data_IF_358108465520
#
_entry.id   IF_358108465520
#
_cell.length_a   1.000
_cell.length_b   1.000
_cell.length_c   1.000
_cell.angle_alpha   90.00
_cell.angle_beta   90.00
_cell.angle_gamma   90.00
#
_symmetry.space_group_name_H-M   'P 1'
#
loop_
_entity.id
_entity.type
_entity.pdbx_description
1 polymer ?
#
# COMPACT_ATOMS: atom_id res chain seq x y z
N UNK A 1 16.87 -2.84 57.22
CA UNK A 1 17.07 -2.80 55.37
C UNK A 1 16.70 -4.17 55.07
N UNK A 2 15.60 -5.07 55.61
CA UNK A 2 15.35 -5.98 54.74
C UNK A 2 13.68 -6.71 55.53
N UNK A 3 12.92 -5.60 55.44
CA UNK A 3 11.56 -6.38 55.04
C UNK A 3 10.21 -5.77 54.11
N UNK A 4 10.80 -4.87 53.17
CA UNK A 4 9.97 -4.26 52.15
C UNK A 4 10.05 -5.03 50.81
N UNK A 5 10.36 -6.19 50.68
CA UNK A 5 10.87 -7.08 49.75
C UNK A 5 9.31 -8.62 49.80
N UNK A 6 8.74 -8.87 51.08
CA UNK A 6 8.45 -10.11 51.47
C UNK A 6 6.60 -9.84 51.20
N UNK A 7 6.28 -8.65 51.62
CA UNK A 7 4.91 -8.28 52.21
C UNK A 7 4.26 -7.83 50.33
N UNK A 8 4.80 -7.58 49.26
CA UNK A 8 4.52 -7.47 47.65
C UNK A 8 4.44 -8.65 47.44
N UNK A 9 4.72 -10.15 47.80
CA UNK A 9 4.63 -11.34 47.38
C UNK A 9 3.20 -11.78 47.48
N UNK A 10 2.50 -11.56 48.75
CA UNK A 10 1.31 -12.23 49.04
C UNK A 10 -0.04 -11.68 48.70
N UNK A 11 -0.10 -10.51 47.88
CA UNK A 11 -0.88 -9.77 47.72
C UNK A 11 -1.34 -9.82 46.56
N UNK A 12 -1.07 -10.37 45.56
CA UNK A 12 -1.14 -10.55 44.07
C UNK A 12 -1.21 -11.69 43.19
N UNK A 13 -0.93 -12.46 43.83
CA UNK A 13 -0.94 -13.70 42.95
C UNK A 13 -2.24 -13.66 41.92
N UNK A 14 -3.42 -13.27 42.00
CA UNK A 14 -4.52 -13.35 40.83
C UNK A 14 -4.93 -12.34 40.61
N UNK A 15 -3.50 -11.06 40.52
CA UNK A 15 -3.31 -10.05 39.17
C UNK A 15 -2.29 -10.26 38.50
N UNK A 16 -1.32 -11.12 38.55
CA UNK A 16 -0.65 -10.64 37.54
C UNK A 16 -0.80 -11.21 36.22
N UNK A 17 -1.44 -12.37 35.99
CA UNK A 17 -2.43 -12.40 34.51
C UNK A 17 -3.03 -11.16 34.01
N UNK A 18 -3.81 -10.18 34.82
CA UNK A 18 -4.07 -9.49 34.49
C UNK A 18 -3.52 -8.04 34.07
N UNK A 19 -2.49 -7.72 35.27
CA UNK A 19 -1.48 -7.39 34.95
C UNK A 19 -0.84 -7.39 33.57
N UNK A 20 -0.21 -8.56 33.26
CA UNK A 20 0.53 -9.06 32.04
C UNK A 20 -0.54 -8.76 30.55
N UNK A 21 -1.61 -8.75 30.70
CA UNK A 21 -2.86 -8.72 29.97
C UNK A 21 -3.38 -6.94 29.36
N UNK A 22 -3.37 -6.73 30.59
CA UNK A 22 -3.41 -4.67 30.60
C UNK A 22 -2.23 -4.07 29.84
N UNK A 23 -0.60 -4.77 30.61
CA UNK A 23 0.36 -4.00 29.97
C UNK A 23 0.71 -4.66 28.37
N UNK A 24 0.25 -5.92 28.13
CA UNK A 24 0.66 -6.31 26.79
C UNK A 24 -0.52 -5.26 25.56
N UNK A 25 -1.63 -5.54 26.43
CA UNK A 25 -2.87 -5.24 25.42
C UNK A 25 -2.11 -3.35 25.43
N UNK A 26 -1.80 -2.89 26.16
CA UNK A 26 -1.33 -1.20 26.13
C UNK A 26 -0.11 -1.22 25.33
N UNK A 27 0.70 -1.92 25.24
CA UNK A 27 2.09 -2.21 24.09
C UNK A 27 2.01 -2.31 22.76
N UNK A 28 0.62 -3.57 22.51
CA UNK A 28 0.11 -3.50 21.37
C UNK A 28 -0.47 -2.10 20.48
N UNK A 29 -1.60 -1.08 21.53
CA UNK A 29 -1.94 -0.13 21.04
C UNK A 29 -0.88 0.90 20.64
N UNK A 30 -0.19 1.21 21.41
CA UNK A 30 0.98 1.64 20.76
C UNK A 30 1.58 1.90 19.76
N UNK A 31 1.95 0.30 19.81
CA UNK A 31 2.64 0.03 18.27
C UNK A 31 1.82 0.02 17.02
N UNK A 32 0.29 -0.38 17.25
CA UNK A 32 -0.64 -0.23 16.14
C UNK A 32 -1.04 1.48 16.50
N UNK A 33 -0.78 2.41 17.10
CA UNK A 33 -0.73 3.45 16.89
C UNK A 33 0.82 4.18 15.89
N UNK A 34 2.25 3.75 15.81
CA UNK A 34 3.46 4.01 15.37
C UNK A 34 3.24 3.55 13.53
N UNK A 35 2.57 2.19 13.69
CA UNK A 35 2.95 1.77 12.63
C UNK A 35 1.51 1.62 11.22
N UNK A 36 1.33 2.29 10.35
CA UNK A 36 0.32 1.36 10.30
C UNK A 36 -0.36 -0.33 9.56
N UNK A 37 -0.94 -0.43 9.40
CA UNK A 37 -1.37 -1.66 9.31
C UNK A 37 -1.44 -2.22 7.67
N UNK A 38 -0.76 -1.62 6.98
CA UNK A 38 -0.20 -2.10 5.24
C UNK A 38 0.43 -0.69 4.72
N UNK A 39 1.18 -0.93 3.19
CA UNK A 39 1.99 0.17 2.71
C UNK A 39 0.17 0.51 1.54
N UNK A 40 0.39 1.60 1.54
CA UNK A 40 -1.25 2.28 0.82
C UNK A 40 -0.25 3.52 -0.17
N UNK A 41 -0.63 3.21 -1.18
CA UNK A 41 -0.60 4.84 -2.60
C UNK A 41 1.36 5.34 -2.00
N UNK A 42 2.41 4.53 -2.61
CA UNK A 42 3.44 5.30 -2.34
C UNK A 42 4.42 5.44 -1.38
N UNK A 43 3.67 4.47 -0.48
CA UNK A 43 4.52 4.53 0.68
C UNK A 43 5.48 3.42 1.16
N UNK A 44 5.92 2.40 -0.08
CA UNK A 44 6.40 1.09 0.13
C UNK A 44 7.92 1.18 0.60
N UNK A 45 8.13 2.12 1.31
CA UNK A 45 9.32 1.95 2.03
C UNK A 45 8.82 2.26 3.78
N UNK A 46 7.79 2.28 4.00
CA UNK A 46 7.15 2.80 5.37
C UNK A 46 7.26 1.21 5.97
N UNK A 47 7.54 0.93 7.24
CA UNK A 47 7.64 -0.40 8.33
C UNK A 47 5.55 -0.31 8.36
N UNK A 48 5.50 -1.55 8.48
CA UNK A 48 4.22 -1.42 8.70
C UNK A 48 4.06 -2.63 9.43
N UNK A 49 2.65 -2.77 10.30
CA UNK A 49 2.40 -4.15 11.23
C UNK A 49 2.08 -5.42 10.09
N UNK A 50 1.76 -5.35 9.26
CA UNK A 50 1.38 -6.31 8.05
C UNK A 50 2.80 -6.98 7.73
N UNK A 51 3.90 -5.88 7.25
CA UNK A 51 5.36 -6.52 5.95
C UNK A 51 6.05 -6.33 7.49
N UNK A 52 6.42 -5.78 8.64
CA UNK A 52 7.45 -5.20 9.17
C UNK A 52 8.10 -6.78 10.01
N UNK A 53 7.51 -7.91 10.45
CA UNK A 53 7.64 -9.16 10.75
C UNK A 53 8.29 -9.09 11.77
N UNK A 54 9.82 -9.02 11.88
CA UNK A 54 10.97 -9.48 12.69
C UNK A 54 10.71 -7.68 13.58
N UNK A 55 11.29 -6.79 12.84
CA UNK A 55 11.79 -5.48 13.71
C UNK A 55 10.50 -4.80 14.16
N UNK A 56 8.86 -5.17 14.12
CA UNK A 56 7.72 -5.31 14.46
C UNK A 56 8.01 -5.76 15.92
N UNK A 57 8.12 -7.50 15.69
CA UNK A 57 7.81 -8.07 16.94
C UNK A 57 9.06 -7.87 18.09
N UNK A 58 10.13 -7.39 17.25
CA UNK A 58 11.26 -6.67 18.43
C UNK A 58 11.09 -5.58 19.12
N UNK A 59 10.50 -4.50 18.68
CA UNK A 59 9.94 -3.25 18.95
C UNK A 59 8.60 -3.87 20.11
N UNK A 60 7.68 -4.67 19.82
CA UNK A 60 6.81 -5.72 20.65
C UNK A 60 7.20 -6.13 22.10
N UNK A 61 8.41 -7.00 21.76
CA UNK A 61 8.61 -7.84 22.44
C UNK A 61 9.59 -6.07 23.78
N UNK A 62 10.43 -5.36 23.19
CA UNK A 62 10.90 -4.67 24.01
C UNK A 62 9.85 -3.58 25.04
N UNK A 63 8.93 -3.36 23.67
CA UNK A 63 7.46 -2.77 24.89
C UNK A 63 7.33 -3.18 26.16
N UNK A 64 6.94 -4.49 25.70
CA UNK A 64 6.14 -5.74 26.95
C UNK A 64 6.84 -5.79 27.25
N UNK A 65 8.73 -6.12 27.78
CA UNK A 65 9.33 -6.39 28.68
C UNK A 65 9.38 -5.32 29.64
N UNK A 66 9.90 -4.20 28.86
CA UNK A 66 9.73 -2.69 29.99
C UNK A 66 9.14 -2.80 30.77
N UNK A 67 7.64 -3.13 30.25
CA UNK A 67 6.32 -3.02 31.38
C UNK A 67 6.85 -3.91 32.39
N UNK A 68 6.59 -5.29 32.22
CA UNK A 68 6.48 -6.62 32.71
C UNK A 68 7.65 -6.29 34.02
N UNK A 69 8.58 -5.91 33.46
CA UNK A 69 9.88 -5.83 34.52
C UNK A 69 9.78 -5.08 35.70
N UNK A 70 8.80 -4.32 36.08
CA UNK A 70 8.70 -3.22 36.80
C UNK A 70 7.64 -4.53 38.13
N UNK A 71 6.92 -5.39 37.14
CA UNK A 71 6.22 -6.81 38.16
C UNK A 71 7.63 -8.15 38.59
N UNK A 72 8.99 -7.80 37.87
CA UNK A 72 9.70 -8.45 37.94
C UNK A 72 9.41 -9.91 36.91
N UNK A 73 8.45 -9.75 36.06
CA UNK A 73 7.85 -11.16 35.18
C UNK A 73 8.86 -10.84 34.04
N UNK A 74 9.62 -12.17 33.75
CA UNK A 74 10.88 -11.89 32.75
C UNK A 74 10.11 -12.24 31.33
N UNK A 75 9.98 -11.74 30.24
CA UNK A 75 9.84 -11.72 29.03
C UNK A 75 10.50 -12.72 28.28
N UNK A 76 10.42 -13.81 27.69
CA UNK A 76 11.37 -14.42 26.61
C UNK A 76 11.44 -14.23 25.27
N UNK A 77 9.65 -14.14 24.76
CA UNK A 77 9.11 -13.79 23.95
C UNK A 77 8.04 -13.08 23.98
N UNK A 78 7.56 -12.35 22.51
CA UNK A 78 6.84 -11.70 22.40
C UNK A 78 6.35 -11.51 20.48
N UNK A 79 5.62 -11.84 20.22
CA UNK A 79 4.89 -12.18 18.39
C UNK A 79 3.51 -11.33 18.50
N UNK A 80 3.26 -10.79 16.91
CA UNK A 80 2.69 -10.61 16.63
C UNK A 80 2.19 -12.65 16.00
N UNK A 81 0.61 -12.87 16.25
CA UNK A 81 0.65 -14.02 15.39
C UNK A 81 -0.21 -14.15 14.22
N UNK A 82 -1.35 -13.54 14.50
CA UNK A 82 -1.98 -13.17 13.57
C UNK A 82 -2.75 -11.35 13.48
N UNK A 83 -2.50 -11.01 12.11
CA UNK A 83 -3.07 -9.18 11.96
C UNK A 83 -4.24 -9.53 10.52
N UNK A 84 -5.56 -8.99 10.96
CA UNK A 84 -6.04 -9.32 9.30
C UNK A 84 -7.25 -8.28 9.94
N UNK A 85 -8.26 -7.55 8.92
CA UNK A 85 -9.27 -6.67 8.97
C UNK A 85 -10.29 -7.47 9.11
N UNK A 86 -10.69 -6.99 10.18
CA UNK A 86 -12.42 -7.27 10.26
C UNK A 86 -13.30 -8.15 9.04
N UNK A 87 -14.00 -8.91 9.49
CA UNK A 87 -15.34 -8.95 8.21
C UNK A 87 -15.79 -8.14 7.59
N UNK A 88 -16.12 -6.86 8.67
CA UNK A 88 -17.00 -6.00 8.34
C UNK A 88 -16.27 -4.82 7.11
N UNK A 89 -15.02 -4.60 7.53
CA UNK A 89 -13.81 -4.05 6.94
C UNK A 89 -13.05 -4.75 5.25
N UNK A 90 -13.76 -6.21 5.61
CA UNK A 90 -12.38 -6.84 4.36
C UNK A 90 -12.92 -6.82 3.00
N UNK A 91 -14.64 -6.62 3.17
CA UNK A 91 -14.68 -6.46 1.66
C UNK A 91 -15.07 -4.75 1.13
N UNK A 92 -14.71 -3.86 1.91
CA UNK A 92 -14.45 -2.23 1.58
C UNK A 92 -12.90 -2.17 0.95
N UNK A 93 -12.35 -2.80 1.91
CA UNK A 93 -10.63 -2.75 1.67
C UNK A 93 -10.24 -3.84 0.33
N UNK A 94 -11.18 -4.80 0.12
CA UNK A 94 -10.86 -5.73 -0.85
C UNK A 94 -10.94 -4.94 -2.29
N UNK A 95 -12.43 -4.68 -1.78
CA UNK A 95 -13.02 -3.17 -3.63
C UNK A 95 -11.78 -1.91 -3.69
N UNK A 96 -11.47 -1.70 -2.76
CA UNK A 96 -10.51 -0.25 -2.60
C UNK A 96 -9.47 -1.10 -3.21
N UNK A 97 -8.48 -2.06 -2.95
CA UNK A 97 -7.28 -2.97 -3.76
C UNK A 97 -7.97 -2.71 -5.00
N UNK A 98 -8.58 -3.50 -5.54
CA UNK A 98 -9.16 -3.88 -7.21
C UNK A 98 -9.37 -2.88 -7.74
N UNK A 99 -9.83 -1.04 -7.34
CA UNK A 99 -9.89 -0.17 -7.65
C UNK A 99 -8.46 0.36 -8.05
N UNK A 100 -7.71 -0.10 -6.66
CA UNK A 100 -6.40 0.84 -7.27
C UNK A 100 -5.30 0.45 -7.79
N UNK A 101 -5.70 -1.56 -7.95
CA UNK A 101 -4.65 -1.76 -9.23
C UNK A 101 -5.41 -1.82 -10.17
N UNK A 102 -6.43 -1.46 -10.54
CA UNK A 102 -7.52 -0.98 -11.97
C UNK A 102 -6.71 0.15 -12.67
N UNK A 103 -6.56 1.25 -11.11
CA UNK A 103 -6.25 2.75 -11.79
C UNK A 103 -4.43 2.22 -12.23
N UNK A 104 -3.79 1.58 -11.65
CA UNK A 104 -2.50 1.77 -11.74
C UNK A 104 -2.12 0.51 -13.10
N UNK A 105 -3.54 -0.30 -13.56
CA UNK A 105 -3.35 -1.13 -14.52
C UNK A 105 -3.05 0.06 -15.94
N UNK A 106 -4.59 0.71 -15.38
CA UNK A 106 -4.61 1.86 -16.57
C UNK A 106 -3.85 2.77 -17.04
N UNK A 107 -2.72 3.08 -15.83
CA UNK A 107 -2.09 4.44 -15.85
C UNK A 107 -0.92 3.56 -17.04
N UNK A 108 0.16 2.48 -16.78
CA UNK A 108 0.71 1.67 -17.09
C UNK A 108 0.61 1.42 -18.18
N UNK A 109 -0.87 1.49 -18.96
CA UNK A 109 -1.81 1.23 -20.57
C UNK A 109 -0.99 2.88 -21.07
N UNK A 110 -1.57 3.79 -20.36
CA UNK A 110 -1.28 5.34 -20.79
C UNK A 110 0.09 5.68 -20.90
N UNK A 111 0.79 5.04 -19.94
CA UNK A 111 2.21 5.39 -20.06
C UNK A 111 2.99 4.62 -21.48
N UNK A 112 2.72 3.52 -21.85
CA UNK A 112 2.94 2.40 -22.97
C UNK A 112 2.79 3.44 -24.26
N UNK A 113 1.16 3.81 -23.97
CA UNK A 113 0.70 4.26 -25.20
C UNK A 113 1.23 5.76 -25.45
N UNK A 114 1.65 6.87 -24.74
CA UNK A 114 1.96 7.92 -24.58
C UNK A 114 3.44 7.51 -25.36
N UNK A 115 4.35 6.43 -24.33
CA UNK A 115 5.57 6.15 -25.51
C UNK A 115 5.60 5.54 -27.10
N UNK A 116 4.54 4.70 -27.32
CA UNK A 116 4.03 4.67 -28.52
C UNK A 116 3.99 5.64 -29.47
N UNK A 117 3.34 6.51 -29.06
CA UNK A 117 2.43 7.32 -30.35
C UNK A 117 3.99 8.45 -30.24
N UNK A 118 4.76 8.67 -29.52
CA UNK A 118 5.93 9.57 -29.94
C UNK A 118 7.09 9.30 -30.65
N UNK A 119 7.12 8.12 -30.21
CA UNK A 119 8.31 6.66 -31.10
C UNK A 119 7.51 6.78 -32.61
N UNK A 120 6.52 6.94 -32.81
CA UNK A 120 5.28 6.86 -34.36
C UNK A 120 5.81 8.02 -35.29
N UNK A 121 5.29 9.16 -34.11
CA UNK A 121 5.53 10.40 -34.94
C UNK A 121 7.24 10.85 -35.32
N UNK A 122 8.00 10.41 -34.25
CA UNK A 122 9.67 11.01 -34.69
C UNK A 122 9.70 10.33 -35.63
N UNK A 123 9.67 8.91 -36.38
CA UNK A 123 9.85 7.99 -36.80
C UNK A 123 9.46 8.42 -38.65
N UNK A 124 7.94 8.32 -38.36
CA UNK A 124 7.70 9.82 -39.52
C UNK A 124 8.06 10.60 -39.62
N UNK A 125 8.61 11.62 -38.82
CA UNK A 125 9.00 12.99 -39.33
C UNK A 125 10.34 12.88 -39.76
N UNK A 126 11.18 11.52 -39.16
CA UNK A 126 12.57 11.42 -39.59
C UNK A 126 12.49 10.96 -41.29
N UNK A 127 11.47 10.37 -41.28
CA UNK A 127 11.44 9.94 -42.91
C UNK A 127 10.91 10.67 -43.87
N UNK A 128 10.64 11.73 -43.53
CA UNK A 128 9.84 12.69 -44.33
C UNK A 128 8.61 12.41 -44.63
N UNK A 129 8.07 11.73 -44.05
CA UNK A 129 6.86 10.73 -44.98
C UNK A 129 5.09 11.88 -44.96
N UNK A 130 5.76 12.59 -43.72
CA UNK A 130 4.53 13.29 -43.16
C UNK A 130 4.74 14.60 -42.38
N UNK A 131 4.34 16.21 -43.35
CA UNK A 131 4.60 17.15 -42.57
C UNK A 131 3.46 17.52 -42.00
N UNK A 132 3.39 17.54 -39.96
CA UNK A 132 2.58 17.60 -39.63
C UNK A 132 2.71 19.41 -38.97
N UNK A 133 1.30 20.26 -39.18
CA UNK A 133 1.20 21.21 -38.02
C UNK A 133 1.04 20.80 -36.87
N UNK A 134 0.95 21.90 -35.91
CA UNK A 134 0.30 21.48 -34.60
C UNK A 134 -0.84 21.19 -34.71
N UNK A 135 -2.01 21.30 -35.51
CA UNK A 135 -3.37 21.08 -34.83
C UNK A 135 -2.98 19.79 -35.68
N UNK A 136 -2.85 19.31 -36.89
CA UNK A 136 -2.78 17.22 -37.49
C UNK A 136 -1.91 16.99 -36.70
N UNK A 137 -0.81 17.32 -35.58
CA UNK A 137 0.06 16.62 -34.48
C UNK A 137 -1.26 16.27 -33.63
N UNK A 138 -1.91 17.32 -32.70
CA UNK A 138 -2.87 17.24 -31.76
C UNK A 138 -4.25 16.14 -32.28
N UNK A 139 -4.58 16.04 -33.37
CA UNK A 139 -5.69 15.28 -33.57
C UNK A 139 -5.21 14.25 -33.93
N UNK A 140 -4.18 13.95 -34.73
CA UNK A 140 -3.19 12.34 -34.58
C UNK A 140 -3.17 11.79 -33.26
N UNK A 141 -1.99 12.37 -31.90
CA UNK A 141 -2.62 11.73 -30.80
C UNK A 141 -3.16 11.23 -30.40
N UNK A 142 -4.21 12.18 -30.31
CA UNK A 142 -5.66 12.23 -29.82
C UNK A 142 -6.06 10.41 -30.66
N UNK A 143 -6.51 10.57 -32.11
CA UNK A 143 -6.97 9.41 -32.45
C UNK A 143 -5.91 8.39 -32.18
N UNK A 144 -4.86 8.04 -31.93
CA UNK A 144 -4.03 6.94 -31.50
C UNK A 144 -4.31 6.75 -29.94
N UNK A 145 -4.53 7.51 -29.22
CA UNK A 145 -4.48 7.19 -27.86
C UNK A 145 -5.97 7.16 -27.79
N UNK A 146 -6.26 7.01 -28.20
CA UNK A 146 -8.28 6.20 -28.26
C UNK A 146 -8.04 5.02 -28.51
N UNK A 147 -7.24 4.57 -29.74
CA UNK A 147 -6.76 3.48 -30.16
C UNK A 147 -5.87 2.57 -29.30
N UNK A 148 -5.10 3.38 -28.81
CA UNK A 148 -4.02 2.15 -28.11
C UNK A 148 -4.52 1.91 -26.64
N UNK A 149 -5.24 3.02 -26.01
CA UNK A 149 -6.19 3.39 -24.69
C UNK A 149 -7.57 2.34 -24.59
N UNK A 150 -8.06 2.23 -25.75
CA UNK A 150 -9.53 1.86 -26.09
C UNK A 150 -9.59 0.38 -25.70
N UNK A 151 -10.44 -0.05 -24.64
CA UNK A 151 -10.66 -1.33 -24.65
C UNK A 151 -11.96 -2.15 -25.08
N UNK A 152 -11.90 -1.46 -26.45
CA UNK A 152 -12.45 -2.32 -27.28
C UNK A 152 -11.59 -1.79 -29.05
N UNK A 153 -12.20 -2.99 -29.88
CA UNK A 153 -11.27 -2.67 -31.45
C UNK A 153 -12.36 -1.54 -31.81
N UNK A 154 -10.89 -0.96 -32.09
CA UNK A 154 -11.66 0.29 -32.61
C UNK A 154 -12.41 0.41 -33.91
N UNK A 155 -13.32 0.66 -33.84
CA UNK A 155 -14.67 0.53 -34.67
C UNK A 155 -14.31 1.97 -35.76
N UNK A 156 -13.84 1.05 -36.99
CA UNK A 156 -12.78 1.66 -37.93
C UNK A 156 -13.59 3.36 -37.89
N UNK A 157 -12.83 4.40 -37.65
CA UNK A 157 -13.30 6.26 -37.69
C UNK A 157 -12.53 5.91 -39.70
N UNK A 158 -13.24 5.54 -40.51
CA UNK A 158 -12.75 6.04 -41.87
C UNK A 158 -13.27 7.62 -41.99
N UNK A 159 -12.23 8.22 -41.97
CA UNK A 159 -12.56 9.91 -42.56
C UNK A 159 -12.28 9.77 -44.19
N UNK A 160 -13.90 9.91 -44.23
CA UNK A 160 -14.07 10.14 -45.47
C UNK A 160 -13.87 11.71 -46.20
N UNK A 161 -12.81 12.28 -46.29
CA UNK A 161 -12.38 13.67 -46.39
C UNK A 161 -12.74 13.36 -47.85
N UNK A 162 -13.45 14.19 -48.32
CA UNK A 162 -14.35 14.05 -49.34
C UNK A 162 -13.21 15.05 -50.44
N UNK A 163 -12.38 13.93 -51.58
CA UNK A 163 -11.54 14.51 -52.66
C UNK A 163 -12.69 15.20 -53.67
N UNK A 164 -12.77 16.15 -53.58
CA UNK A 164 -13.82 17.29 -54.57
C UNK A 164 -12.42 18.14 -54.63
N UNK A 165 -11.56 17.68 -55.44
CA UNK A 165 -11.22 18.94 -57.24
C UNK A 165 -10.35 17.99 -58.40
#
# INVERSE_FOLDING_TARGET
>A
MKEEKIFKAAFDVDNYEHFVLVQSDAALRKLAGLYPYDNWEGHEHEMTLRSGGEEVNDELEREIRERLMIAGINVIEARINYIAYSEEIAGAMLRRQQATAVVAARFKIVEGAVSMVEMALEQLSVKGIIDLDEEKKAAMVSNLMVVLCGDKDPNQIINTGTLQH
#
